data_IF_595427419182
#
_entry.id   IF_595427419182
#
_cell.length_a   1.000
_cell.length_b   1.000
_cell.length_c   1.000
_cell.angle_alpha   90.00
_cell.angle_beta   90.00
_cell.angle_gamma   90.00
#
_symmetry.space_group_name_H-M   'P 1'
#
loop_
_entity.id
_entity.type
_entity.pdbx_description
1 polymer ?
#
# COMPACT_ATOMS: atom_id res chain seq x y z
N UNK A 1 -25.92 -40.84 -80.11
CA UNK A 1 -25.84 -39.99 -80.39
C UNK A 1 -25.77 -39.05 -78.89
N UNK A 2 -26.57 -38.72 -78.72
CA UNK A 2 -27.26 -38.01 -77.37
C UNK A 2 -26.92 -38.40 -76.05
N UNK A 3 -26.79 -40.01 -75.83
CA UNK A 3 -26.69 -40.53 -74.70
C UNK A 3 -25.41 -40.44 -73.94
N UNK A 4 -24.31 -40.38 -74.95
CA UNK A 4 -23.03 -40.89 -75.10
C UNK A 4 -22.17 -39.37 -74.34
N UNK A 5 -22.55 -37.80 -75.21
CA UNK A 5 -22.77 -36.62 -74.76
C UNK A 5 -23.25 -36.36 -73.17
N UNK A 6 -24.45 -36.25 -73.34
CA UNK A 6 -25.08 -36.24 -71.93
C UNK A 6 -23.95 -36.90 -70.25
N UNK A 7 -23.76 -38.41 -71.12
CA UNK A 7 -22.66 -39.11 -70.04
C UNK A 7 -21.25 -38.25 -69.67
N UNK A 8 -20.73 -38.10 -70.73
CA UNK A 8 -19.81 -36.85 -70.52
C UNK A 8 -19.42 -35.67 -69.71
N UNK A 9 -20.82 -35.29 -69.89
CA UNK A 9 -21.01 -33.47 -69.41
C UNK A 9 -21.18 -33.97 -68.11
N UNK A 10 -22.36 -35.08 -67.92
CA UNK A 10 -22.22 -34.97 -66.20
C UNK A 10 -21.02 -35.94 -65.35
N UNK A 11 -20.13 -36.61 -66.31
CA UNK A 11 -18.76 -36.82 -65.35
C UNK A 11 -17.79 -35.72 -65.16
N UNK A 12 -17.54 -35.25 -66.13
CA UNK A 12 -17.00 -33.75 -66.58
C UNK A 12 -17.30 -32.76 -65.16
N UNK A 13 -18.64 -32.36 -64.81
CA UNK A 13 -19.30 -31.71 -64.08
C UNK A 13 -19.24 -32.15 -62.54
N UNK A 14 -19.17 -33.36 -62.46
CA UNK A 14 -19.02 -34.53 -61.46
C UNK A 14 -17.40 -34.24 -60.80
N UNK A 15 -16.80 -34.70 -61.96
CA UNK A 15 -15.32 -34.13 -61.76
C UNK A 15 -14.46 -32.88 -61.21
N UNK A 16 -15.46 -31.82 -62.04
CA UNK A 16 -15.10 -30.30 -61.33
C UNK A 16 -15.60 -29.49 -60.03
N UNK A 17 -17.12 -30.26 -59.38
CA UNK A 17 -17.21 -30.59 -58.47
C UNK A 17 -16.18 -31.19 -57.53
N UNK A 18 -15.94 -32.15 -57.55
CA UNK A 18 -14.94 -33.14 -56.19
C UNK A 18 -13.64 -32.59 -56.54
N UNK A 19 -13.21 -31.61 -58.06
CA UNK A 19 -12.15 -30.44 -57.07
C UNK A 19 -12.23 -29.01 -56.98
N UNK A 20 -13.51 -28.73 -56.69
CA UNK A 20 -13.47 -27.61 -55.97
C UNK A 20 -13.82 -27.60 -54.73
N UNK A 21 -14.66 -28.64 -54.17
CA UNK A 21 -14.56 -29.14 -52.38
C UNK A 21 -12.95 -29.56 -51.78
N UNK A 22 -11.76 -29.68 -52.59
CA UNK A 22 -10.55 -29.67 -51.67
C UNK A 22 -10.09 -28.28 -51.75
N UNK A 23 -10.13 -27.59 -52.49
CA UNK A 23 -10.41 -25.94 -52.13
C UNK A 23 -10.45 -24.84 -50.58
N UNK A 24 -11.05 -25.71 -50.14
CA UNK A 24 -11.91 -25.09 -48.69
C UNK A 24 -11.19 -25.15 -47.84
N UNK A 25 -9.95 -26.10 -47.63
CA UNK A 25 -9.74 -26.80 -46.28
C UNK A 25 -8.36 -26.20 -46.11
N UNK A 26 -8.23 -25.01 -46.02
CA UNK A 26 -6.63 -24.02 -45.69
C UNK A 26 -7.39 -23.50 -44.08
N UNK A 27 -7.01 -24.25 -43.29
CA UNK A 27 -7.18 -23.59 -41.77
C UNK A 27 -5.84 -22.69 -41.83
N UNK A 28 -5.64 -21.11 -41.97
CA UNK A 28 -4.46 -20.46 -41.74
C UNK A 28 -4.36 -20.42 -40.00
N UNK A 29 -3.58 -21.25 -39.70
CA UNK A 29 -3.39 -21.04 -38.00
C UNK A 29 -2.06 -19.77 -38.41
N UNK A 30 -2.64 -18.84 -38.02
CA UNK A 30 -1.69 -17.77 -37.75
C UNK A 30 -1.20 -17.70 -36.07
N UNK A 31 -0.59 -18.59 -36.06
CA UNK A 31 0.44 -18.68 -34.15
C UNK A 31 1.02 -17.42 -34.35
N UNK A 32 1.19 -16.36 -33.75
CA UNK A 32 2.11 -15.60 -33.91
C UNK A 32 3.38 -16.65 -32.77
N UNK A 33 4.44 -16.54 -33.50
CA UNK A 33 5.23 -17.36 -32.72
C UNK A 33 5.79 -16.13 -31.49
N UNK A 34 5.21 -16.48 -30.54
CA UNK A 34 5.36 -15.78 -29.28
C UNK A 34 6.65 -16.52 -29.08
N UNK A 35 7.41 -15.69 -29.14
CA UNK A 35 9.25 -15.99 -28.24
C UNK A 35 9.24 -16.54 -27.19
N UNK A 36 9.67 -17.40 -26.72
CA UNK A 36 9.26 -18.30 -25.27
C UNK A 36 10.18 -16.83 -24.20
N UNK A 37 9.95 -16.32 -23.74
CA UNK A 37 10.14 -15.20 -22.69
C UNK A 37 10.11 -15.50 -21.34
N UNK A 38 10.94 -16.15 -20.64
CA UNK A 38 10.62 -16.29 -19.24
C UNK A 38 9.92 -14.57 -18.22
N UNK A 39 9.17 -14.66 -17.47
CA UNK A 39 9.02 -13.30 -16.80
C UNK A 39 10.26 -12.79 -15.99
N UNK A 40 10.32 -11.29 -16.11
CA UNK A 40 11.04 -10.42 -15.53
C UNK A 40 10.41 -9.80 -14.38
N UNK A 41 10.86 -9.97 -12.97
CA UNK A 41 9.66 -9.81 -11.79
C UNK A 41 10.23 -8.27 -12.03
N UNK A 42 9.04 -7.33 -11.45
CA UNK A 42 9.13 -5.82 -10.94
C UNK A 42 8.00 -5.54 -10.40
N UNK A 43 7.59 -4.80 -9.68
CA UNK A 43 6.82 -4.22 -8.77
C UNK A 43 6.95 -2.07 -8.12
N UNK A 44 5.72 -2.12 -7.80
CA UNK A 44 5.48 -0.85 -7.02
C UNK A 44 4.82 -0.76 -5.77
N UNK A 45 4.73 -0.30 -5.03
CA UNK A 45 3.89 0.26 -3.91
C UNK A 45 3.44 1.77 -3.57
N UNK A 46 1.98 1.79 -2.97
CA UNK A 46 1.87 3.09 -2.71
C UNK A 46 0.87 2.60 -1.21
N UNK A 47 1.08 3.40 -0.05
CA UNK A 47 2.05 4.49 0.18
C UNK A 47 3.43 3.26 0.58
N UNK A 48 4.79 4.00 0.63
CA UNK A 48 5.57 2.97 0.76
C UNK A 48 6.47 3.65 2.45
N UNK A 49 5.65 4.70 3.26
CA UNK A 49 6.24 4.88 4.49
C UNK A 49 4.98 5.57 4.84
N UNK A 50 4.99 5.37 6.44
CA UNK A 50 3.83 6.10 6.94
C UNK A 50 3.66 5.27 8.47
N UNK A 51 2.61 5.79 9.21
CA UNK A 51 2.53 5.42 10.62
C UNK A 51 1.72 3.90 10.53
N UNK A 52 2.02 2.99 11.51
CA UNK A 52 0.90 1.87 11.70
C UNK A 52 -0.56 2.13 12.43
N UNK A 53 -1.30 1.87 11.86
CA UNK A 53 -0.87 0.59 10.93
C UNK A 53 -1.01 1.11 9.14
N UNK A 54 -0.64 0.84 8.62
CA UNK A 54 0.08 0.94 7.46
C UNK A 54 -0.47 -0.23 6.79
N UNK A 55 -1.34 0.26 5.67
CA UNK A 55 -2.13 -0.64 4.46
C UNK A 55 -1.40 0.14 3.50
N UNK A 56 -1.04 -0.73 2.38
CA UNK A 56 -0.16 -0.73 1.22
C UNK A 56 -0.78 -1.47 0.22
N UNK A 57 -1.06 -0.69 -0.72
CA UNK A 57 -1.32 -0.93 -2.02
C UNK A 57 -0.34 -1.95 -3.12
N UNK A 58 0.08 -2.85 -3.68
CA UNK A 58 1.13 -3.36 -4.39
C UNK A 58 0.73 -3.25 -5.67
N UNK A 59 1.16 -3.36 -6.68
CA UNK A 59 1.39 -3.26 -7.63
C UNK A 59 2.43 -3.88 -9.00
N UNK A 60 1.91 -4.91 -9.50
CA UNK A 60 2.70 -5.46 -10.47
C UNK A 60 2.74 -5.15 -11.69
N UNK A 61 4.29 -4.86 -12.14
CA UNK A 61 4.83 -4.36 -13.41
C UNK A 61 6.04 -5.39 -14.21
N UNK A 62 6.12 -6.62 -13.84
CA UNK A 62 6.72 -7.59 -14.57
C UNK A 62 6.32 -7.67 -16.10
N UNK A 63 7.10 -8.03 -16.67
CA UNK A 63 6.90 -8.61 -18.26
C UNK A 63 7.41 -9.97 -18.36
N UNK A 64 7.06 -10.40 -19.71
CA UNK A 64 6.96 -12.24 -19.60
C UNK A 64 6.01 -12.30 -19.43
N UNK A 65 4.44 -11.50 -19.46
CA UNK A 65 3.73 -12.58 -19.34
C UNK A 65 3.39 -13.71 -18.11
N UNK A 66 3.63 -12.64 -17.04
CA UNK A 66 3.24 -14.53 -15.35
C UNK A 66 1.61 -14.63 -15.56
N UNK A 67 2.06 -16.11 -14.97
CA UNK A 67 0.56 -16.63 -15.27
C UNK A 67 0.22 -17.05 -13.46
N UNK A 68 1.07 -16.52 -12.58
CA UNK A 68 1.36 -16.89 -11.27
C UNK A 68 2.01 -15.74 -10.59
N UNK A 69 1.79 -15.29 -9.23
CA UNK A 69 2.39 -14.73 -8.38
C UNK A 69 2.57 -15.64 -7.00
N UNK A 70 3.52 -14.87 -6.00
CA UNK A 70 4.01 -15.22 -4.89
C UNK A 70 4.22 -14.01 -3.70
N UNK A 71 3.60 -13.20 -3.72
CA UNK A 71 4.36 -12.12 -3.15
C UNK A 71 4.61 -13.11 -1.33
N UNK A 72 5.57 -12.02 -0.81
CA UNK A 72 6.23 -12.08 0.63
C UNK A 72 6.52 -10.95 0.91
N UNK A 73 5.64 -10.11 1.95
CA UNK A 73 5.62 -9.13 2.25
C UNK A 73 6.53 -8.47 3.49
N UNK A 74 7.09 -9.35 4.27
CA UNK A 74 8.18 -9.42 5.50
C UNK A 74 9.38 -9.51 5.06
N UNK A 75 9.34 -10.73 3.38
CA UNK A 75 10.97 -10.99 3.38
C UNK A 75 10.80 -12.51 4.18
N UNK A 76 10.19 -13.36 4.43
CA UNK A 76 10.40 -14.40 5.92
C UNK A 76 10.73 -15.53 5.49
N UNK A 77 10.15 -16.14 4.13
CA UNK A 77 9.85 -17.22 3.30
C UNK A 77 8.44 -17.71 3.27
N UNK A 78 7.60 -17.02 3.66
CA UNK A 78 6.26 -17.28 3.58
C UNK A 78 5.60 -16.86 2.56
N UNK A 79 5.05 -17.11 2.09
CA UNK A 79 3.69 -16.79 0.91
C UNK A 79 2.59 -15.91 1.48
N UNK A 80 2.74 -14.67 1.95
CA UNK A 80 1.35 -14.00 2.04
C UNK A 80 0.38 -13.91 0.84
N UNK A 81 0.69 -14.15 -0.77
CA UNK A 81 -0.98 -13.70 -1.19
C UNK A 81 -0.34 -14.44 -3.07
N UNK A 82 -1.16 -14.23 -3.45
CA UNK A 82 -1.53 -14.97 -4.91
C UNK A 82 -1.75 -14.17 -5.83
N UNK A 83 -2.51 -13.00 -5.38
CA UNK A 83 -2.98 -11.85 -5.91
C UNK A 83 -2.09 -11.37 -6.91
N UNK A 84 -2.37 -11.03 -8.25
CA UNK A 84 -1.52 -9.97 -9.36
C UNK A 84 -1.16 -8.64 -8.38
N UNK A 85 -2.35 -7.79 -7.64
CA UNK A 85 -2.16 -6.76 -7.11
C UNK A 85 -2.50 -6.64 -5.58
N UNK A 86 -2.43 -7.03 -4.78
CA UNK A 86 -2.67 -7.40 -3.55
C UNK A 86 -2.32 -6.13 -3.13
N UNK A 87 -3.14 -5.66 -1.36
CA UNK A 87 -3.28 -4.97 -0.97
C UNK A 87 -2.54 -5.29 0.64
N UNK A 88 -2.07 -5.09 1.41
CA UNK A 88 -1.12 -5.78 2.94
C UNK A 88 -1.50 -4.81 3.99
N UNK A 89 -1.69 -4.80 5.10
CA UNK A 89 -1.63 -4.26 6.47
C UNK A 89 -0.32 -4.40 7.37
N UNK A 90 0.64 -3.82 7.69
CA UNK A 90 1.17 -3.92 8.08
C UNK A 90 1.05 -2.91 9.36
N UNK A 91 1.04 -3.59 10.99
CA UNK A 91 0.37 -3.38 11.79
C UNK A 91 1.68 -2.90 12.80
N UNK A 92 2.80 -2.94 12.94
CA UNK A 92 3.80 -2.60 14.01
C UNK A 92 4.66 -1.61 12.96
N UNK A 93 5.48 -0.58 13.81
CA UNK A 93 6.46 -0.19 13.24
C UNK A 93 7.42 -0.79 13.03
N UNK A 94 8.18 -0.62 11.72
CA UNK A 94 9.13 -1.62 11.06
C UNK A 94 9.95 -1.30 9.79
N UNK A 95 10.94 -1.76 9.53
CA UNK A 95 11.59 -1.34 7.80
C UNK A 95 11.28 -3.39 7.16
N UNK A 96 10.32 -3.24 5.77
CA UNK A 96 9.91 -4.13 5.59
C UNK A 96 10.00 -4.96 4.37
N UNK A 97 11.06 -5.51 3.73
CA UNK A 97 11.44 -6.20 3.01
C UNK A 97 10.30 -6.63 1.77
N UNK A 98 10.38 -6.63 0.40
CA UNK A 98 8.92 -7.06 0.17
C UNK A 98 9.33 -7.92 -1.02
N UNK A 99 9.26 -9.22 -1.20
CA UNK A 99 9.54 -9.79 -2.39
C UNK A 99 8.48 -10.72 -3.16
N UNK A 100 8.84 -10.15 -4.35
CA UNK A 100 7.76 -11.23 -5.49
C UNK A 100 8.19 -11.57 -6.42
N UNK A 101 7.90 -13.14 -6.50
CA UNK A 101 8.28 -14.03 -7.38
C UNK A 101 7.25 -14.41 -8.51
N UNK A 102 7.02 -14.12 -9.41
CA UNK A 102 6.73 -14.53 -10.37
C UNK A 102 6.87 -15.65 -11.66
N UNK A 103 5.68 -16.43 -11.69
CA UNK A 103 6.09 -17.48 -12.96
C UNK A 103 5.40 -17.68 -14.01
N UNK A 104 5.73 -17.97 -15.07
CA UNK A 104 4.92 -18.54 -16.56
C UNK A 104 5.31 -20.04 -16.81
N UNK A 105 4.93 -20.76 -17.78
CA UNK A 105 5.14 -22.03 -19.01
C UNK A 105 6.25 -21.71 -19.03
N UNK A 106 7.16 -20.77 -19.20
CA UNK A 106 9.15 -20.67 -19.73
C UNK A 106 10.09 -20.62 -18.45
N UNK A 107 9.30 -20.39 -17.28
CA UNK A 107 10.24 -20.17 -16.20
C UNK A 107 9.84 -19.44 -14.89
N UNK A 108 10.60 -19.01 -14.28
CA UNK A 108 10.02 -18.17 -12.88
C UNK A 108 11.39 -16.82 -12.68
N UNK A 109 11.05 -15.65 -12.11
CA UNK A 109 12.24 -14.81 -11.63
C UNK A 109 11.22 -14.10 -10.23
N UNK A 110 12.10 -13.40 -9.64
CA UNK A 110 12.54 -12.98 -8.20
C UNK A 110 12.99 -12.04 -8.34
N UNK A 111 12.09 -10.42 -7.44
CA UNK A 111 12.45 -9.37 -7.35
C UNK A 111 12.21 -9.14 -5.79
N UNK A 112 12.98 -9.30 -4.80
CA UNK A 112 13.51 -8.58 -3.01
C UNK A 112 13.91 -7.21 -3.80
N UNK A 113 12.78 -5.96 -2.65
CA UNK A 113 12.93 -4.44 -2.42
C UNK A 113 13.59 -4.92 -0.92
N UNK A 114 14.80 -4.52 -0.53
CA UNK A 114 15.24 -4.88 0.94
C UNK A 114 15.12 -3.18 1.38
N UNK A 115 14.45 -3.14 2.74
CA UNK A 115 13.88 -2.32 3.06
C UNK A 115 12.54 -1.04 2.78
N UNK A 116 11.80 -1.73 1.79
CA UNK A 116 11.00 -0.92 0.69
C UNK A 116 10.32 -0.20 0.87
N UNK A 117 9.22 -0.71 2.53
CA UNK A 117 8.12 -0.16 3.34
C UNK A 117 8.68 -0.08 4.61
N UNK A 118 8.66 1.14 5.16
CA UNK A 118 9.06 2.25 5.95
C UNK A 118 7.89 2.72 6.89
N UNK A 119 7.13 1.58 8.14
CA UNK A 119 6.45 1.86 9.18
C UNK A 119 7.07 2.27 10.30
N UNK A 120 7.22 3.71 10.21
CA UNK A 120 7.68 4.70 11.50
C UNK A 120 6.60 5.22 12.47
N UNK A 121 6.66 5.06 13.82
CA UNK A 121 5.73 6.00 14.58
C UNK A 121 5.33 6.93 14.31
N UNK A 122 4.41 8.09 14.41
CA UNK A 122 4.38 9.72 14.07
C UNK A 122 5.26 10.40 14.33
N UNK A 123 6.09 11.24 13.97
CA UNK A 123 7.05 12.22 14.41
C UNK A 123 6.35 12.61 15.87
N UNK A 124 7.03 12.98 16.40
CA UNK A 124 6.85 13.49 17.98
C UNK A 124 6.30 15.37 17.46
N UNK A 125 6.79 15.78 15.91
CA UNK A 125 6.16 16.63 15.72
C UNK A 125 4.62 16.75 15.48
N UNK A 126 4.67 15.84 14.28
CA UNK A 126 3.31 15.13 13.80
C UNK A 126 2.08 15.52 14.53
N UNK A 127 2.42 14.39 15.82
CA UNK A 127 1.32 14.46 17.09
C UNK A 127 1.52 15.90 17.79
N UNK A 128 2.40 17.14 17.82
CA UNK A 128 2.10 17.53 18.99
C UNK A 128 1.37 19.02 17.43
N UNK A 129 1.33 18.69 15.83
CA UNK A 129 0.75 19.37 15.49
C UNK A 129 -0.82 19.17 15.55
N UNK A 130 -0.99 17.55 15.57
CA UNK A 130 -2.57 17.18 15.69
C UNK A 130 -3.32 17.83 16.70
N UNK A 131 -2.68 17.44 17.88
CA UNK A 131 -2.82 17.92 19.28
C UNK A 131 -3.66 19.52 19.10
N UNK A 132 -2.83 20.36 18.21
CA UNK A 132 -2.91 21.61 18.06
C UNK A 132 -3.69 22.10 17.73
N UNK A 133 -4.02 21.26 16.52
CA UNK A 133 -5.11 21.53 15.39
C UNK A 133 -6.55 20.91 15.94
N UNK A 134 -6.36 20.02 16.61
CA UNK A 134 -7.39 19.40 17.54
C UNK A 134 -7.97 20.46 18.96
N UNK A 135 -7.30 21.17 19.53
CA UNK A 135 -7.63 22.43 20.61
C UNK A 135 -8.11 23.37 20.13
N UNK A 136 -7.37 23.63 18.58
CA UNK A 136 -8.05 24.82 17.72
C UNK A 136 -9.69 24.83 17.78
N UNK A 137 -10.02 23.45 17.21
CA UNK A 137 -11.25 22.76 16.73
C UNK A 137 -12.38 23.13 18.63
N UNK A 138 -11.88 23.07 19.32
CA UNK A 138 -12.81 22.48 20.14
C UNK A 138 -13.78 24.12 20.48
N UNK A 139 -14.84 23.21 20.78
CA UNK A 139 -15.96 25.06 21.01
C UNK A 139 -16.13 25.58 22.54
N UNK A 140 -14.48 25.85 23.00
CA UNK A 140 -14.30 26.47 23.95
C UNK A 140 -13.73 27.89 24.26
N UNK A 141 -13.90 28.89 24.87
CA UNK A 141 -13.21 30.18 25.07
C UNK A 141 -11.84 30.09 24.23
N UNK A 142 -11.42 31.70 22.97
CA UNK A 142 -10.08 32.09 23.46
C UNK A 142 -9.24 31.74 24.66
N UNK A 143 -9.74 32.22 25.72
CA UNK A 143 -8.68 32.19 26.79
C UNK A 143 -8.49 30.68 27.16
N UNK A 144 -9.07 29.77 27.08
CA UNK A 144 -9.33 28.63 27.41
C UNK A 144 -8.53 27.72 25.94
N UNK A 145 -8.49 27.70 24.93
CA UNK A 145 -7.83 27.40 23.71
C UNK A 145 -5.79 27.91 23.66
N UNK A 146 -6.21 29.27 23.90
CA UNK A 146 -4.73 30.11 24.12
C UNK A 146 -4.26 29.03 25.38
N UNK A 147 -4.66 28.62 26.78
CA UNK A 147 -4.15 28.61 27.76
C UNK A 147 -4.04 26.76 27.64
N UNK A 148 -4.26 26.02 26.94
CA UNK A 148 -3.94 24.70 25.89
C UNK A 148 -2.94 24.75 25.17
N UNK A 149 -3.36 25.63 23.77
CA UNK A 149 -2.29 25.93 23.20
C UNK A 149 -0.88 26.58 23.47
N UNK A 150 -0.59 27.29 24.64
CA UNK A 150 0.73 27.67 24.93
C UNK A 150 1.86 26.76 25.15
N UNK A 151 1.05 25.29 26.30
CA UNK A 151 2.27 24.95 26.35
C UNK A 151 2.34 23.70 24.78
N UNK A 152 2.29 23.34 24.34
CA UNK A 152 1.69 23.03 23.29
C UNK A 152 2.86 23.22 22.30
N UNK A 153 2.96 24.89 21.97
CA UNK A 153 3.65 25.78 20.94
C UNK A 153 5.07 25.60 22.11
N UNK A 154 5.36 25.78 22.98
CA UNK A 154 6.49 25.39 23.90
C UNK A 154 7.25 24.05 23.43
N UNK A 155 6.22 23.39 23.44
CA UNK A 155 6.81 21.47 23.57
C UNK A 155 7.46 22.05 22.11
N UNK A 156 6.56 21.59 21.03
CA UNK A 156 7.20 21.84 19.50
C UNK A 156 8.41 22.75 19.64
N UNK A 157 8.71 23.86 20.09
CA UNK A 157 10.04 24.55 19.76
C UNK A 157 10.95 24.12 20.86
N UNK A 158 10.62 23.61 21.94
CA UNK A 158 12.18 22.56 22.55
C UNK A 158 11.86 21.37 21.77
N UNK A 159 11.30 20.49 21.40
CA UNK A 159 11.37 19.12 20.28
C UNK A 159 12.31 19.76 19.28
N UNK A 160 12.28 21.06 18.34
CA UNK A 160 13.02 21.58 17.44
C UNK A 160 14.40 21.76 17.80
N UNK A 161 14.63 22.02 19.10
CA UNK A 161 16.30 22.31 19.74
C UNK A 161 16.69 21.14 20.38
N UNK A 162 15.96 19.89 20.39
CA UNK A 162 16.34 18.77 20.79
C UNK A 162 16.42 18.43 22.05
N UNK A 163 15.35 19.40 22.76
CA UNK A 163 15.33 19.28 24.23
C UNK A 163 14.19 18.64 24.47
N UNK A 164 14.61 17.12 24.56
CA UNK A 164 13.55 16.19 24.68
C UNK A 164 12.91 16.42 26.49
N UNK A 165 13.95 16.54 27.18
CA UNK A 165 13.38 16.66 28.66
C UNK A 165 12.45 18.40 28.58
N UNK A 166 12.48 19.28 28.47
CA UNK A 166 12.09 20.17 28.48
C UNK A 166 10.56 20.03 27.32
N UNK A 167 10.62 19.79 26.24
CA UNK A 167 9.39 19.10 25.75
C UNK A 167 8.27 18.10 26.62
N UNK A 168 8.86 17.34 26.88
CA UNK A 168 7.79 16.31 28.00
C UNK A 168 7.50 17.46 28.88
N UNK A 169 8.16 17.71 29.75
CA UNK A 169 7.53 18.95 30.82
C UNK A 169 6.54 19.79 30.76
N UNK A 170 6.72 20.38 28.70
CA UNK A 170 5.93 20.87 28.61
C UNK A 170 4.41 20.32 28.26
N UNK A 171 4.35 18.79 27.76
CA UNK A 171 3.45 17.87 27.55
C UNK A 171 2.96 17.82 28.95
N UNK A 172 3.65 17.60 30.22
CA UNK A 172 3.38 17.10 31.25
C UNK A 172 2.15 18.70 32.07
N UNK A 173 2.70 19.57 31.26
CA UNK A 173 1.74 21.01 31.47
C UNK A 173 0.85 21.17 31.28
N UNK A 174 0.51 20.64 29.62
CA UNK A 174 -0.96 20.24 28.53
C UNK A 174 -1.77 19.40 29.60
N UNK A 175 -1.50 18.54 30.32
CA UNK A 175 -1.88 17.30 30.53
C UNK A 175 -2.63 17.97 32.05
N UNK A 176 -1.78 18.61 32.34
CA UNK A 176 -2.16 19.27 33.67
C UNK A 176 -3.43 20.11 33.41
N UNK A 177 -3.19 21.17 32.36
CA UNK A 177 -4.42 22.07 31.63
C UNK A 177 -5.82 21.06 31.54
N UNK A 178 -5.63 20.08 30.86
CA UNK A 178 -6.52 19.39 30.26
C UNK A 178 -7.30 19.17 31.11
N UNK A 179 -6.41 18.42 32.51
CA UNK A 179 -6.97 18.00 34.02
C UNK A 179 -7.93 19.46 34.40
N UNK A 180 -7.84 20.40 34.64
CA UNK A 180 -7.53 21.83 35.75
C UNK A 180 -9.26 21.80 34.35
N UNK A 181 -9.22 22.18 33.25
CA UNK A 181 -10.44 22.31 32.38
C UNK A 181 -11.52 21.29 32.56
N UNK A 182 -11.07 20.63 32.27
CA UNK A 182 -12.51 19.21 32.86
C UNK A 182 -13.00 19.39 34.03
N UNK A 183 -11.77 19.51 35.00
CA UNK A 183 -12.49 19.85 36.50
C UNK A 183 -13.70 20.71 36.49
N UNK A 184 -13.45 21.79 35.73
CA UNK A 184 -14.18 22.95 35.73
C UNK A 184 -15.18 22.84 34.50
N UNK A 185 -15.42 22.07 33.91
CA UNK A 185 -16.59 21.58 33.06
C UNK A 185 -16.28 22.39 31.57
N UNK A 186 -15.18 22.61 31.49
CA UNK A 186 -15.40 23.49 30.24
C UNK A 186 -14.67 22.66 28.85
N UNK A 187 -14.21 21.79 28.88
CA UNK A 187 -13.74 20.61 28.02
C UNK A 187 -14.74 19.27 28.73
N UNK A 188 -15.44 18.89 27.61
CA UNK A 188 -15.83 17.40 27.65
C UNK A 188 -15.20 16.04 28.34
N UNK A 189 -15.40 15.16 29.28
CA UNK A 189 -14.46 13.89 29.62
C UNK A 189 -14.19 13.59 28.43
N UNK A 190 -14.40 13.15 27.18
CA UNK A 190 -14.31 12.19 26.04
C UNK A 190 -12.91 13.04 25.38
N UNK A 191 -13.20 14.49 25.03
CA UNK A 191 -12.04 15.47 24.56
C UNK A 191 -11.10 15.64 25.45
N UNK A 192 -11.00 15.68 26.48
CA UNK A 192 -10.09 15.24 28.11
C UNK A 192 -9.42 14.16 27.78
N UNK A 193 -10.00 13.29 27.53
CA UNK A 193 -9.15 11.63 28.05
C UNK A 193 -8.75 11.82 26.55
N UNK A 194 -9.26 12.26 25.59
CA UNK A 194 -8.39 12.16 23.95
C UNK A 194 -6.79 12.69 24.32
N UNK A 195 -7.14 14.16 24.25
CA UNK A 195 -6.23 14.83 24.62
C UNK A 195 -5.10 14.34 25.63
N UNK A 196 -5.58 13.57 26.44
CA UNK A 196 -4.13 13.23 27.51
C UNK A 196 -3.71 11.86 27.05
N UNK A 197 -4.57 10.97 26.64
CA UNK A 197 -3.65 9.98 26.11
C UNK A 197 -2.66 9.85 24.93
N UNK A 198 -3.47 10.96 24.03
CA UNK A 198 -2.11 11.82 22.63
C UNK A 198 -0.94 12.10 23.46
N UNK A 199 -1.54 12.88 24.33
CA UNK A 199 -0.05 13.61 25.11
C UNK A 199 0.60 12.29 25.74
N UNK A 200 0.17 11.68 26.62
CA UNK A 200 1.11 10.66 27.28
C UNK A 200 2.27 9.71 25.95
N UNK A 201 1.57 9.18 24.67
CA UNK A 201 1.76 8.57 23.79
C UNK A 201 3.09 9.21 23.06
N UNK A 202 3.14 10.92 23.04
CA UNK A 202 3.90 11.73 22.81
C UNK A 202 5.23 11.62 23.68
N UNK A 203 4.78 11.59 25.10
CA UNK A 203 5.86 11.29 26.18
C UNK A 203 6.41 10.37 25.72
N UNK A 204 5.92 9.42 25.80
CA UNK A 204 6.49 7.66 25.92
C UNK A 204 6.90 8.05 24.24
N UNK A 205 6.76 7.92 23.07
CA UNK A 205 7.83 8.20 22.01
C UNK A 205 8.91 9.04 22.25
N UNK A 206 9.34 10.14 23.02
CA UNK A 206 10.31 10.68 23.21
C UNK A 206 11.01 10.14 24.42
N UNK A 207 10.34 9.33 25.49
CA UNK A 207 11.36 8.61 26.33
C UNK A 207 11.79 6.95 25.88
N UNK A 208 11.58 6.39 24.71
CA UNK A 208 12.00 5.34 23.95
C UNK A 208 13.10 6.02 23.06
N UNK A 209 13.16 6.78 22.43
CA UNK A 209 14.09 7.14 21.33
C UNK A 209 15.55 7.55 22.37
N UNK A 210 15.49 7.92 23.65
CA UNK A 210 16.08 7.75 24.22
C UNK A 210 17.22 6.89 25.38
N UNK A 211 16.53 5.39 24.24
CA UNK A 211 16.98 4.47 24.74
C UNK A 211 18.04 3.63 23.52
N UNK A 212 17.97 4.38 22.71
CA UNK A 212 18.80 3.30 21.56
C UNK A 212 19.64 3.98 21.50
#
# INVERSE_FOLDING_TARGET
>A
MYRRYLSLIVIFLLIAMITVAQAANTLTVTGEVVNPVPPTADFSASPVSGPPPLTVYFQDTSTGSPAQWEWDFENDGIVDSGEQNPTHMYPIAGTYSVSLKVTNSYGTDTLTREGYIEVSEYSVSERIDALHVYVEALDISDWGKKHLLSPLDKAEKMWDKGNERATIAQMDRFITKVYLFAFLFMISPEDAAYMINEAQEIIDLIGDKGKK
#
